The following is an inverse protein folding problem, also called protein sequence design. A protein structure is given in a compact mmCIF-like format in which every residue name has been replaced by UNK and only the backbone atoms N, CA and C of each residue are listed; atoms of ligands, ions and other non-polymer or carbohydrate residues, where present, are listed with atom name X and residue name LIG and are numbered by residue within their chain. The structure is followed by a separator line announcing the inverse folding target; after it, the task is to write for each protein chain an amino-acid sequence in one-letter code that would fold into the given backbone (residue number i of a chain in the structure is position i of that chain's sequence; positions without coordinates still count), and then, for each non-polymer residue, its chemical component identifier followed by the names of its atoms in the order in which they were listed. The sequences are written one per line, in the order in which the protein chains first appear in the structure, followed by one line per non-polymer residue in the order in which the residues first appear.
data_IF_892321077689
#
_entry.id   IF_892321077689
#
_cell.length_a   1.000
_cell.length_b   1.000
_cell.length_c   1.000
_cell.angle_alpha   90.00
_cell.angle_beta   90.00
_cell.angle_gamma   90.00
#
_symmetry.space_group_name_H-M   'P 1'
#
loop_
_entity.id
_entity.type
_entity.pdbx_description
1 polymer ?
#
# COMPACT_ATOMS: atom_id res chain seq x y z
N UNK A 1 -41.91 19.26 14.22
CA UNK A 1 -41.19 18.58 13.17
C UNK A 1 -39.87 18.37 13.50
N UNK A 2 -39.65 17.62 14.58
CA UNK A 2 -37.93 17.71 14.85
C UNK A 2 -37.64 16.33 14.41
N UNK A 3 -37.86 15.34 13.26
CA UNK A 3 -37.60 13.83 12.71
C UNK A 3 -36.37 13.63 12.58
N UNK A 4 -35.39 14.22 11.92
CA UNK A 4 -33.92 14.20 10.88
C UNK A 4 -33.10 14.13 12.05
N UNK A 5 -33.17 14.34 13.00
CA UNK A 5 -31.69 14.17 13.90
C UNK A 5 -31.41 12.85 14.87
N UNK A 6 -32.78 11.99 15.12
CA UNK A 6 -32.98 10.82 15.50
C UNK A 6 -32.25 9.77 14.73
N UNK A 7 -32.82 9.67 13.31
CA UNK A 7 -32.88 9.13 11.75
C UNK A 7 -31.07 8.76 11.83
N UNK A 8 -30.38 9.57 12.04
CA UNK A 8 -28.99 9.70 11.79
C UNK A 8 -28.37 8.72 13.34
N UNK A 9 -28.80 8.47 14.14
CA UNK A 9 -27.65 7.91 15.41
C UNK A 9 -28.87 6.13 15.15
N UNK A 10 -29.91 5.76 14.70
CA UNK A 10 -30.37 4.44 14.47
C UNK A 10 -30.36 3.48 13.34
N UNK A 11 -29.43 4.01 12.20
CA UNK A 11 -28.93 3.28 10.93
C UNK A 11 -30.17 2.45 10.62
N UNK A 12 -31.25 3.24 10.49
CA UNK A 12 -32.37 2.16 9.39
C UNK A 12 -32.62 3.70 8.39
N UNK A 13 -31.92 3.50 7.69
CA UNK A 13 -31.93 4.10 5.90
C UNK A 13 -30.94 3.42 5.61
N UNK A 14 -31.30 2.37 4.11
CA UNK A 14 -30.93 1.84 3.57
C UNK A 14 -29.51 1.76 3.27
N UNK A 15 -28.27 1.42 3.61
CA UNK A 15 -27.26 0.80 2.95
C UNK A 15 -26.32 2.47 2.86
N UNK A 16 -26.25 3.19 4.01
CA UNK A 16 -25.21 3.95 3.84
C UNK A 16 -24.05 3.28 5.21
N UNK A 17 -23.72 2.47 4.13
CA UNK A 17 -22.21 2.10 4.37
C UNK A 17 -21.34 3.23 5.17
N UNK A 18 -21.76 4.08 6.14
CA UNK A 18 -21.01 5.28 6.46
C UNK A 18 -19.33 4.14 7.68
N UNK A 19 -18.12 4.49 7.26
CA UNK A 19 -16.91 4.03 8.12
C UNK A 19 -17.76 4.76 9.23
N UNK A 20 -17.76 4.11 10.33
CA UNK A 20 -18.00 4.99 11.53
C UNK A 20 -16.87 6.20 12.00
N UNK A 21 -16.86 7.16 11.97
CA UNK A 21 -15.98 8.26 12.64
C UNK A 21 -14.83 7.54 13.68
N UNK A 22 -14.34 6.42 13.29
CA UNK A 22 -13.32 5.92 14.16
C UNK A 22 -12.32 6.73 14.09
N UNK A 23 -11.79 7.66 13.02
CA UNK A 23 -11.07 8.70 13.52
C UNK A 23 -11.02 9.54 14.44
N UNK A 24 -12.49 10.32 15.17
CA UNK A 24 -12.27 11.24 15.97
C UNK A 24 -12.39 10.62 17.70
N UNK A 25 -12.45 9.69 17.74
CA UNK A 25 -12.64 8.60 18.97
C UNK A 25 -11.54 8.18 19.47
N UNK A 26 -10.30 7.28 18.81
CA UNK A 26 -9.52 6.65 18.80
C UNK A 26 -8.13 7.48 18.34
N UNK A 27 -7.49 7.94 19.23
CA UNK A 27 -6.41 8.73 18.30
C UNK A 27 -5.13 7.76 17.77
N UNK A 28 -5.68 6.49 16.92
CA UNK A 28 -4.64 5.91 16.73
C UNK A 28 -3.55 6.42 15.35
N UNK A 29 -3.68 7.42 15.19
CA UNK A 29 -2.61 8.13 14.21
C UNK A 29 -1.34 9.03 14.95
N UNK A 30 -1.53 8.56 16.29
CA UNK A 30 -0.60 9.84 17.48
C UNK A 30 0.64 9.21 17.21
N UNK A 31 1.03 7.97 16.26
CA UNK A 31 2.09 7.28 16.29
C UNK A 31 3.10 8.17 14.82
N UNK A 32 2.20 8.62 13.84
CA UNK A 32 2.31 9.37 12.42
C UNK A 32 2.58 10.27 12.76
N UNK A 33 1.61 11.08 13.62
CA UNK A 33 1.54 12.82 14.25
C UNK A 33 2.98 12.67 14.16
N UNK A 34 3.24 11.65 15.73
CA UNK A 34 4.61 12.52 16.43
C UNK A 34 5.80 11.45 15.79
N UNK A 35 5.15 10.97 14.79
CA UNK A 35 6.39 10.32 13.77
C UNK A 35 8.23 11.56 13.94
N UNK A 36 9.10 11.47 14.12
CA UNK A 36 10.36 12.16 14.30
C UNK A 36 10.63 12.30 12.90
N UNK A 37 10.15 11.66 11.77
CA UNK A 37 10.73 11.74 10.37
C UNK A 37 9.23 11.63 9.39
N UNK A 38 9.18 12.76 8.37
CA UNK A 38 8.15 12.45 7.19
C UNK A 38 8.56 13.17 6.07
N UNK A 39 9.01 12.14 5.34
CA UNK A 39 9.91 11.74 3.89
C UNK A 39 9.17 12.28 2.79
N UNK A 40 9.00 13.08 2.16
CA UNK A 40 7.86 13.44 1.21
C UNK A 40 8.21 12.67 -0.50
N UNK A 41 7.51 11.66 -1.00
CA UNK A 41 7.52 11.26 -2.28
C UNK A 41 6.25 11.39 -2.47
N UNK A 42 6.44 11.44 -4.42
CA UNK A 42 5.26 11.60 -5.11
C UNK A 42 4.34 10.32 -4.91
N UNK A 43 3.38 10.65 -4.73
CA UNK A 43 2.32 9.14 -5.15
C UNK A 43 2.64 7.87 -4.68
N UNK A 44 2.81 7.90 -3.31
CA UNK A 44 3.48 6.63 -2.31
C UNK A 44 2.14 5.39 -2.67
N UNK A 45 2.64 4.51 -3.19
CA UNK A 45 1.79 3.30 -2.96
C UNK A 45 1.42 2.19 -2.53
N UNK A 46 2.91 1.85 -2.51
CA UNK A 46 3.48 0.26 -1.31
C UNK A 46 4.54 0.79 -0.90
N UNK A 47 4.50 0.01 0.11
CA UNK A 47 5.87 -0.13 1.17
C UNK A 47 6.17 -1.13 1.74
N UNK A 48 7.78 -1.38 1.74
CA UNK A 48 7.96 -2.88 2.47
C UNK A 48 9.44 -2.05 3.42
N UNK A 49 9.12 -3.10 4.20
CA UNK A 49 10.66 -3.18 5.14
C UNK A 49 11.28 -4.39 4.80
N UNK A 50 12.94 -4.19 3.80
CA UNK A 50 13.52 -5.43 3.79
C UNK A 50 15.24 -5.59 4.10
N UNK A 51 15.53 -6.13 4.77
CA UNK A 51 16.70 -5.92 5.48
C UNK A 51 16.78 -4.97 6.15
N UNK A 52 16.08 -4.57 7.11
CA UNK A 52 16.36 -3.29 7.26
C UNK A 52 16.19 -1.98 6.74
N UNK A 53 15.89 -1.81 5.58
CA UNK A 53 16.06 -0.53 4.53
C UNK A 53 14.38 -0.36 4.34
N UNK A 54 13.36 0.54 4.02
CA UNK A 54 12.90 1.07 3.68
C UNK A 54 12.43 1.37 2.01
N UNK A 55 11.64 0.67 1.71
CA UNK A 55 11.17 0.64 0.14
C UNK A 55 9.90 1.30 0.13
N UNK A 56 9.81 1.92 -0.80
CA UNK A 56 8.22 2.56 -0.94
C UNK A 56 8.36 2.45 -3.04
N UNK A 57 7.05 2.36 -3.43
CA UNK A 57 6.69 2.04 -4.51
C UNK A 57 5.76 2.92 -4.93
N UNK A 58 6.44 4.14 -6.19
CA UNK A 58 5.36 5.37 -6.03
C UNK A 58 5.55 5.22 -8.00
N UNK A 59 4.39 4.74 -8.06
CA UNK A 59 4.17 4.35 -9.92
C UNK A 59 4.85 3.15 -10.05
N UNK A 60 5.66 3.33 -11.21
CA UNK A 60 6.45 2.33 -11.79
C UNK A 60 7.64 1.73 -10.97
N UNK A 61 8.14 2.63 -9.84
CA UNK A 61 9.12 3.13 -9.30
C UNK A 61 9.29 2.99 -8.00
N UNK A 62 10.36 1.50 -7.99
CA UNK A 62 10.83 1.25 -6.44
C UNK A 62 11.78 2.26 -5.92
N UNK A 63 11.46 2.65 -4.93
CA UNK A 63 12.87 3.95 -4.23
C UNK A 63 13.09 3.42 -3.13
N UNK A 64 14.58 3.39 -2.61
CA UNK A 64 14.86 3.04 -1.63
C UNK A 64 14.98 4.37 -0.61
N UNK A 65 14.17 4.77 1.01
CA UNK A 65 14.86 5.47 1.55
C UNK A 65 16.19 5.92 2.34
N UNK A 66 17.32 6.50 1.60
CA UNK A 66 18.52 6.43 2.37
C UNK A 66 18.78 7.24 3.77
N UNK A 67 19.59 7.62 4.67
CA UNK A 67 19.99 7.78 5.96
C UNK A 67 19.88 9.24 5.81
N UNK A 68 20.28 9.98 4.87
CA UNK A 68 19.54 11.60 5.06
C UNK A 68 18.34 11.98 4.17
N UNK A 69 17.33 10.92 4.41
CA UNK A 69 16.27 10.95 4.17
C UNK A 69 15.62 11.08 3.02
N UNK A 70 16.84 11.01 2.04
CA UNK A 70 16.64 11.33 -0.06
C UNK A 70 16.44 10.19 -0.34
N UNK A 71 16.00 9.98 -1.71
CA UNK A 71 15.24 8.49 -2.26
C UNK A 71 16.17 8.28 -3.64
N UNK A 72 16.78 6.67 -2.82
CA UNK A 72 17.38 6.31 -4.26
C UNK A 72 16.39 5.10 -5.09
N UNK A 73 16.50 5.18 -6.67
CA UNK A 73 15.79 4.46 -7.39
C UNK A 73 15.98 3.04 -7.70
N UNK A 74 15.95 2.07 -6.87
CA UNK A 74 16.31 0.40 -6.60
C UNK A 74 15.77 -0.40 -7.73
N UNK A 75 14.77 -0.24 -8.58
CA UNK A 75 14.16 -0.62 -9.40
C UNK A 75 12.84 0.14 -10.25
N UNK A 76 13.00 0.02 -11.55
CA UNK A 76 11.70 -0.23 -12.75
C UNK A 76 10.72 -0.97 -13.04
N UNK A 77 9.54 -1.19 -12.51
CA UNK A 77 9.24 -2.08 -13.12
C UNK A 77 8.12 -1.38 -14.36
N UNK A 78 7.56 -2.08 -15.36
CA UNK A 78 7.28 -2.02 -16.55
C UNK A 78 5.33 -1.70 -16.60
N UNK A 79 5.00 -1.60 -15.50
CA UNK A 79 4.03 -1.20 -15.15
C UNK A 79 3.79 -0.55 -13.81
N UNK A 80 2.42 -0.06 -13.36
CA UNK A 80 2.34 0.43 -11.83
C UNK A 80 2.74 -0.63 -10.71
N UNK A 81 2.93 -0.25 -9.97
CA UNK A 81 3.37 -1.59 -8.61
C UNK A 81 2.11 -1.06 -8.02
N UNK A 82 1.51 -2.39 -7.68
CA UNK A 82 0.36 -2.48 -6.86
C UNK A 82 0.25 -2.87 -5.46
N UNK A 83 1.21 -3.87 -5.60
CA UNK A 83 1.98 -4.48 -4.06
C UNK A 83 3.39 -4.70 -4.23
N UNK A 84 3.94 -4.64 -3.07
CA UNK A 84 5.38 -4.78 -2.56
C UNK A 84 5.48 -5.71 -1.44
N UNK A 85 6.63 -6.52 -1.29
CA UNK A 85 7.15 -7.44 -0.29
C UNK A 85 8.54 -8.09 -0.24
N UNK A 86 8.90 -7.80 0.57
CA UNK A 86 10.10 -8.61 1.11
C UNK A 86 10.59 -10.36 1.45
N UNK A 87 11.24 -10.26 0.41
CA UNK A 87 11.70 -12.03 0.73
C UNK A 87 13.39 -11.96 0.82
N UNK A 88 13.96 -12.94 1.31
CA UNK A 88 15.21 -13.54 1.68
C UNK A 88 16.16 -12.57 0.49
N UNK A 89 16.94 -11.99 0.65
CA UNK A 89 18.30 -11.21 -0.31
C UNK A 89 17.04 -10.51 -1.51
N UNK A 90 15.86 -10.48 -1.69
CA UNK A 90 15.15 -9.37 -3.04
C UNK A 90 13.70 -8.97 -2.25
N UNK A 91 13.04 -8.52 -3.92
CA UNK A 91 11.74 -8.46 -3.14
C UNK A 91 10.60 -9.21 -4.04
N UNK A 92 9.46 -9.70 -3.66
CA UNK A 92 8.63 -9.70 -4.48
C UNK A 92 7.94 -8.55 -4.52
N UNK A 93 7.54 -8.00 -6.31
CA UNK A 93 6.23 -7.05 -6.73
C UNK A 93 5.63 -7.42 -8.02
N UNK A 94 3.82 -6.71 -7.24
CA UNK A 94 3.08 -7.34 -8.08
C UNK A 94 2.74 -5.57 -8.80
N UNK A 95 2.26 -5.55 -9.97
CA UNK A 95 2.00 -5.29 -11.26
C UNK A 95 0.37 -4.96 -11.18
N UNK A 96 0.29 -3.62 -12.02
CA UNK A 96 -1.23 -3.58 -12.27
C UNK A 96 -1.75 -4.35 -13.51
N UNK A 97 -0.80 -4.97 -13.78
CA UNK A 97 -0.97 -6.01 -15.52
C UNK A 97 -1.22 -7.42 -14.83
N UNK A 98 -1.26 -7.53 -13.31
CA UNK A 98 -1.61 -8.86 -12.90
C UNK A 98 -0.15 -9.58 -12.85
N UNK A 99 0.60 -9.51 -13.27
CA UNK A 99 2.43 -9.93 -12.82
C UNK A 99 2.50 -9.39 -11.56
N UNK A 100 3.36 -11.26 -11.14
CA UNK A 100 4.49 -10.74 -10.09
C UNK A 100 5.50 -11.45 -10.63
N UNK A 101 7.04 -10.36 -10.20
CA UNK A 101 7.79 -10.59 -10.50
C UNK A 101 8.88 -10.54 -8.96
N UNK A 102 9.66 -11.12 -9.14
CA UNK A 102 10.54 -11.30 -8.27
C UNK A 102 11.88 -10.52 -8.60
N UNK A 103 12.77 -9.53 -7.87
CA UNK A 103 13.36 -8.79 -7.90
C UNK A 103 14.73 -9.13 -7.07
N UNK A 104 15.81 -9.82 -6.86
CA UNK A 104 16.90 -10.51 -6.50
C UNK A 104 16.82 -11.71 -5.91
N UNK A 105 17.20 -11.48 -4.78
CA UNK A 105 16.99 -12.99 -3.76
C UNK A 105 17.53 -14.00 -4.40
N UNK A 106 17.71 -15.65 -3.29
CA UNK A 106 18.20 -16.52 -3.90
C UNK A 106 17.47 -17.85 -5.40
N UNK A 107 15.87 -17.08 -4.97
CA UNK A 107 15.16 -17.19 -5.68
C UNK A 107 15.40 -16.16 -7.01
N UNK A 108 16.38 -16.79 -8.11
CA UNK A 108 16.39 -15.75 -9.18
C UNK A 108 15.10 -14.97 -10.04
N UNK A 109 15.62 -14.31 -10.81
CA UNK A 109 14.21 -13.68 -11.40
C UNK A 109 13.31 -14.40 -12.20
N UNK A 110 11.96 -14.60 -11.15
CA UNK A 110 10.98 -15.27 -11.84
C UNK A 110 9.70 -14.49 -12.10
N UNK A 111 8.93 -14.64 -13.16
CA UNK A 111 7.89 -13.91 -13.45
C UNK A 111 6.51 -14.91 -13.14
N UNK A 112 5.71 -14.63 -12.58
CA UNK A 112 4.53 -15.47 -12.67
C UNK A 112 3.25 -14.70 -13.25
N UNK A 113 2.86 -15.22 -14.30
CA UNK A 113 1.67 -13.82 -15.05
C UNK A 113 0.57 -14.28 -14.19
N UNK A 114 -0.40 -13.43 -14.60
CA UNK A 114 -1.68 -13.56 -14.04
C UNK A 114 -2.50 -15.08 -14.49
N UNK A 115 -2.92 -15.88 -13.43
CA UNK A 115 -3.85 -17.10 -14.15
C UNK A 115 -4.64 -16.46 -15.04
N UNK A 116 -4.87 -17.72 -16.55
CA UNK A 116 -5.99 -17.93 -17.52
C UNK A 116 -7.16 -17.25 -16.28
N UNK A 117 -7.90 -16.23 -17.10
CA UNK A 117 -9.08 -15.62 -16.72
C UNK A 117 -10.15 -16.74 -16.52
N UNK A 118 -10.13 -17.63 -14.88
CA UNK A 118 -11.38 -17.88 -14.38
C UNK A 118 -11.97 -16.64 -13.91
N UNK A 119 -13.52 -16.56 -13.71
CA UNK A 119 -14.36 -15.64 -13.69
C UNK A 119 -13.89 -15.74 -11.65
N UNK A 120 -13.71 -14.12 -11.94
CA UNK A 120 -13.85 -13.69 -10.12
C UNK A 120 -15.22 -14.04 -9.77
N UNK A 121 -15.22 -14.93 -8.25
CA UNK A 121 -16.58 -15.10 -7.73
C UNK A 121 -17.44 -13.51 -8.16
N UNK A 122 -17.96 -13.08 -8.11
CA UNK A 122 -18.44 -11.64 -7.73
C UNK A 122 -19.32 -11.67 -6.52
#
# INVERSE_FOLDING_TARGET
MPTRILDAVLGRGESAITVPALDGAFRANRRLDDAPGRFPIDRPGAIAVVSGELLVASGEEIRRLEADGSWTLVHRAKAAVTCLGGIAGGIAVGLEDGTVKIVGGPVGRRRVGPPPRGPCPG
#
